data_IF_581520374114
#
_entry.id   IF_581520374114
#
_cell.length_a   1.000
_cell.length_b   1.000
_cell.length_c   1.000
_cell.angle_alpha   90.00
_cell.angle_beta   90.00
_cell.angle_gamma   90.00
#
_symmetry.space_group_name_H-M   'P 1'
#
loop_
_entity.id
_entity.type
_entity.pdbx_description
1 polymer ?
#
# COMPACT_ATOMS: atom_id res chain seq x y z
N UNK A 1 -19.22 -19.90 -37.89
CA UNK A 1 -18.01 -19.57 -37.81
C UNK A 1 -18.40 -18.17 -37.31
N UNK A 2 -18.05 -17.89 -36.08
CA UNK A 2 -18.29 -16.82 -34.83
C UNK A 2 -16.74 -16.20 -34.56
N UNK A 3 -16.77 -14.88 -35.52
CA UNK A 3 -15.66 -13.93 -34.97
C UNK A 3 -15.90 -13.57 -33.81
N UNK A 4 -14.89 -14.31 -33.47
CA UNK A 4 -14.19 -13.92 -32.08
C UNK A 4 -13.46 -12.19 -32.23
N UNK A 5 -14.42 -11.09 -32.21
CA UNK A 5 -13.39 -10.03 -32.59
C UNK A 5 -13.23 -9.13 -31.10
N UNK A 6 -12.21 -9.91 -30.60
CA UNK A 6 -11.43 -9.32 -28.92
C UNK A 6 -10.54 -8.14 -29.75
N UNK A 7 -11.21 -6.85 -29.26
CA UNK A 7 -10.86 -5.90 -29.75
C UNK A 7 -9.79 -5.40 -28.58
N UNK A 8 -8.48 -5.13 -28.98
CA UNK A 8 -7.31 -5.46 -27.95
C UNK A 8 -7.49 -3.97 -27.20
N UNK A 9 -7.84 -3.80 -25.88
CA UNK A 9 -7.84 -2.98 -24.93
C UNK A 9 -7.13 -1.96 -25.11
N UNK A 10 -8.27 -0.56 -25.59
CA UNK A 10 -7.18 0.46 -26.46
C UNK A 10 -6.08 1.29 -25.35
N UNK A 11 -4.78 1.38 -25.96
CA UNK A 11 -3.58 1.91 -25.57
C UNK A 11 -4.14 3.39 -24.71
N UNK A 12 -4.55 3.56 -25.31
CA UNK A 12 -5.08 4.89 -24.11
C UNK A 12 -5.28 4.33 -22.85
N UNK A 13 -6.71 3.47 -22.92
CA UNK A 13 -7.35 3.04 -21.67
C UNK A 13 -6.08 2.55 -20.75
N UNK A 14 -5.32 1.49 -21.20
CA UNK A 14 -3.97 1.09 -20.64
C UNK A 14 -3.02 2.21 -19.53
N UNK A 15 -2.56 3.37 -20.52
CA UNK A 15 -2.27 4.57 -20.00
C UNK A 15 -2.51 5.42 -19.23
N UNK A 16 -3.96 4.92 -19.10
CA UNK A 16 -4.68 5.85 -18.05
C UNK A 16 -4.83 4.86 -17.07
N UNK A 17 -5.08 3.64 -17.16
CA UNK A 17 -5.07 2.66 -15.86
C UNK A 17 -4.00 2.46 -15.22
N UNK A 18 -2.81 2.41 -15.86
CA UNK A 18 -1.31 3.03 -15.35
C UNK A 18 -0.87 3.98 -15.05
N UNK A 19 -1.47 5.03 -15.26
CA UNK A 19 -0.84 6.62 -14.84
C UNK A 19 -1.81 7.25 -13.96
N UNK A 20 -2.70 6.10 -13.39
CA UNK A 20 -3.41 7.16 -12.11
C UNK A 20 -3.08 7.62 -10.99
N UNK A 21 -3.68 8.51 -10.22
CA UNK A 21 -3.37 8.85 -9.10
C UNK A 21 -3.75 7.74 -7.74
N UNK A 22 -4.69 6.94 -7.97
CA UNK A 22 -5.09 5.87 -7.17
C UNK A 22 -3.91 4.41 -7.23
N UNK A 23 -3.26 4.58 -8.33
CA UNK A 23 -2.30 3.81 -8.28
C UNK A 23 -1.02 3.87 -7.83
N UNK A 24 -0.86 5.42 -7.82
CA UNK A 24 0.51 5.84 -7.34
C UNK A 24 0.56 5.82 -6.09
N UNK A 25 -0.71 6.86 -5.36
CA UNK A 25 -0.94 6.85 -3.76
C UNK A 25 -0.72 5.56 -3.22
N UNK A 26 -1.60 3.93 -3.38
CA UNK A 26 -1.58 2.94 -2.94
C UNK A 26 -0.31 2.08 -2.84
N UNK A 27 0.86 2.32 -4.24
CA UNK A 27 1.99 1.84 -4.21
C UNK A 27 2.57 2.25 -3.57
N UNK A 28 2.75 3.97 -3.15
CA UNK A 28 3.89 4.74 -2.05
C UNK A 28 3.17 4.23 -0.77
N UNK A 29 1.91 3.99 -0.39
CA UNK A 29 1.47 3.46 1.11
C UNK A 29 2.26 2.26 0.88
N UNK A 30 1.90 1.99 0.08
CA UNK A 30 2.51 -0.23 0.22
C UNK A 30 4.01 -0.37 0.47
N UNK A 31 4.49 0.50 -0.22
CA UNK A 31 6.08 0.78 0.06
C UNK A 31 6.45 0.68 1.22
N UNK A 32 5.78 2.04 1.58
CA UNK A 32 6.10 2.43 2.90
C UNK A 32 6.14 1.38 4.38
N UNK A 33 4.68 0.96 3.72
CA UNK A 33 4.03 0.24 5.01
C UNK A 33 5.10 -1.43 5.06
N UNK A 34 5.99 -1.71 3.60
CA UNK A 34 6.37 -2.77 3.54
C UNK A 34 7.59 -2.61 4.40
N UNK A 35 8.77 -1.23 3.95
CA UNK A 35 9.62 -1.00 3.95
C UNK A 35 9.73 -0.83 5.63
N UNK A 36 8.76 -0.39 5.92
CA UNK A 36 8.75 -0.01 7.94
C UNK A 36 8.63 -1.36 8.43
N UNK A 37 7.92 -2.02 7.95
CA UNK A 37 7.58 -3.48 8.47
C UNK A 37 8.95 -4.06 8.82
N UNK A 38 9.43 -4.42 7.48
CA UNK A 38 11.02 -4.96 7.54
C UNK A 38 11.53 -4.37 8.79
N UNK A 39 12.06 -3.15 8.43
CA UNK A 39 13.27 -2.68 9.39
C UNK A 39 12.63 -2.20 10.25
N UNK A 40 11.29 -2.27 11.02
CA UNK A 40 11.06 -3.00 12.56
C UNK A 40 11.32 -4.29 12.98
N UNK A 41 11.02 -5.17 11.93
CA UNK A 41 11.19 -6.66 12.47
C UNK A 41 12.90 -7.11 11.87
N UNK A 42 13.71 -6.59 11.68
CA UNK A 42 14.56 -7.22 11.09
C UNK A 42 15.71 -6.24 11.56
N UNK A 43 15.88 -4.81 11.88
CA UNK A 43 16.90 -3.90 11.93
C UNK A 43 16.31 -3.29 13.49
N UNK A 44 15.35 -3.44 14.10
CA UNK A 44 14.60 -3.81 15.29
C UNK A 44 13.99 -4.98 16.34
N UNK A 45 14.19 -6.04 16.04
CA UNK A 45 13.92 -6.97 16.27
C UNK A 45 12.21 -7.05 16.70
N UNK A 46 11.27 -6.80 16.07
CA UNK A 46 9.71 -6.03 16.66
C UNK A 46 9.09 -7.98 15.92
N UNK A 47 9.45 -9.12 16.25
CA UNK A 47 9.35 -10.09 14.88
C UNK A 47 7.79 -10.66 15.57
N UNK A 48 7.34 -10.21 16.53
CA UNK A 48 5.96 -10.62 16.65
C UNK A 48 4.58 -9.53 16.16
N UNK A 49 5.60 -8.25 15.35
CA UNK A 49 4.40 -7.24 14.92
C UNK A 49 3.87 -7.96 13.63
N UNK A 50 2.47 -7.59 13.78
CA UNK A 50 1.66 -7.65 13.04
C UNK A 50 1.34 -6.37 11.69
N UNK A 51 1.46 -6.48 10.75
CA UNK A 51 0.85 -5.29 9.90
C UNK A 51 -0.76 -4.53 10.58
N UNK A 52 -1.82 -5.53 11.32
CA UNK A 52 -3.02 -5.27 11.18
C UNK A 52 -2.93 -4.77 12.40
N UNK A 53 -1.64 -4.85 13.20
CA UNK A 53 -1.65 -3.73 15.02
C UNK A 53 -0.97 -2.15 14.60
N UNK A 54 -0.60 -2.38 13.63
CA UNK A 54 -0.01 -0.41 13.19
C UNK A 54 -0.95 0.07 13.70
N UNK A 55 -2.77 0.41 13.32
CA UNK A 55 -3.71 1.07 13.46
C UNK A 55 -4.31 1.46 14.98
N UNK A 56 -3.80 0.22 15.67
CA UNK A 56 -4.34 0.03 16.73
C UNK A 56 -3.13 0.95 17.85
N UNK A 57 -1.88 0.87 17.52
CA UNK A 57 -0.65 1.17 18.16
C UNK A 57 -0.61 2.50 18.11
N UNK A 58 -1.00 3.23 16.96
CA UNK A 58 -1.24 4.67 16.58
C UNK A 58 -2.23 5.40 17.31
N UNK A 59 -3.12 4.68 17.72
CA UNK A 59 -4.62 4.96 18.54
C UNK A 59 -4.61 5.13 19.99
N UNK A 60 -3.81 4.02 20.60
CA UNK A 60 -4.22 3.44 21.95
C UNK A 60 -3.35 5.09 23.25
N UNK A 61 -2.22 6.24 22.37
CA UNK A 61 -2.03 6.82 23.48
C UNK A 61 -1.68 6.48 24.91
N UNK A 62 -1.97 7.81 25.64
CA UNK A 62 -1.91 7.08 26.91
C UNK A 62 -2.78 6.24 27.68
N UNK A 63 -4.18 5.74 26.87
CA UNK A 63 -4.76 4.87 26.85
C UNK A 63 -6.24 4.93 26.36
N UNK A 64 -7.11 4.01 25.72
CA UNK A 64 -8.29 4.15 25.04
C UNK A 64 -9.11 2.74 25.40
N UNK A 65 -9.93 3.43 25.73
CA UNK A 65 -11.29 1.68 25.60
C UNK A 65 -11.51 1.02 24.55
N UNK A 66 -11.57 -0.63 24.19
CA UNK A 66 -11.97 -1.19 22.83
C UNK A 66 -13.10 -0.73 22.34
N UNK A 67 -13.49 -0.05 22.75
CA UNK A 67 -15.13 0.09 22.05
C UNK A 67 -15.26 1.47 21.27
N UNK A 68 -14.35 2.14 21.89
CA UNK A 68 -13.68 3.73 21.03
C UNK A 68 -12.98 3.42 20.22
N UNK A 69 -11.96 2.13 20.48
CA UNK A 69 -10.95 1.82 19.34
C UNK A 69 -11.20 1.71 18.41
N UNK A 70 -12.70 0.71 18.52
CA UNK A 70 -13.75 -0.02 17.25
C UNK A 70 -13.92 0.98 16.43
N UNK A 71 -15.07 1.58 17.25
CA UNK A 71 -15.59 3.07 16.59
C UNK A 71 -14.94 3.68 15.81
N UNK A 72 -13.44 4.30 15.92
CA UNK A 72 -12.53 4.82 15.36
C UNK A 72 -12.04 4.29 14.38
N UNK A 73 -11.74 2.98 14.11
CA UNK A 73 -11.01 1.94 13.55
C UNK A 73 -12.67 1.70 12.24
N UNK A 74 -13.83 1.98 12.62
CA UNK A 74 -14.59 1.83 11.88
C UNK A 74 -15.20 0.03 11.27
N UNK A 75 -14.26 -0.53 12.76
CA UNK A 75 -14.65 -1.96 12.84
C UNK A 75 -15.56 -2.41 13.58
N UNK A 76 -16.06 -4.13 13.83
CA UNK A 76 -16.63 -4.37 14.67
C UNK A 76 -15.83 -4.96 16.02
N UNK A 77 -16.62 -4.64 17.56
CA UNK A 77 -16.04 -4.55 18.73
C UNK A 77 -15.60 -6.28 18.90
N UNK A 78 -15.96 -7.15 17.76
CA UNK A 78 -15.30 -8.86 17.81
C UNK A 78 -13.75 -8.59 17.03
N UNK A 79 -13.66 -7.82 16.22
CA UNK A 79 -12.53 -7.75 15.51
C UNK A 79 -11.68 -7.02 16.40
N UNK A 80 -12.10 -5.76 16.83
CA UNK A 80 -11.25 -4.80 17.74
C UNK A 80 -10.43 -6.03 18.88
N UNK A 81 -11.69 -6.48 19.37
CA UNK A 81 -10.96 -7.58 20.57
C UNK A 81 -9.92 -8.75 20.14
N UNK A 82 -10.44 -9.33 19.09
CA UNK A 82 -9.52 -10.38 18.74
C UNK A 82 -8.05 -9.91 18.15
N UNK A 83 -7.83 -8.71 17.74
CA UNK A 83 -6.77 -8.34 17.52
C UNK A 83 -6.02 -7.71 18.70
N UNK A 84 -6.48 -7.04 19.55
CA UNK A 84 -6.37 -6.64 21.10
C UNK A 84 -5.88 -7.87 21.38
N UNK A 85 -6.25 -9.23 21.46
CA UNK A 85 -5.83 -9.82 21.94
C UNK A 85 -4.35 -10.67 21.51
N UNK A 86 -4.51 -10.46 20.29
CA UNK A 86 -3.21 -10.65 19.85
C UNK A 86 -2.00 -9.72 20.22
N UNK A 87 -1.95 -8.47 19.93
CA UNK A 87 -1.09 -7.51 20.37
C UNK A 87 -0.85 -7.85 21.98
N UNK A 88 -1.86 -8.50 22.57
CA UNK A 88 -1.36 -8.11 24.35
C UNK A 88 -0.52 -9.85 24.24
N UNK A 89 -0.80 -10.58 23.80
CA UNK A 89 -0.24 -12.00 23.41
C UNK A 89 1.33 -11.77 23.27
N UNK A 90 1.44 -10.84 22.16
CA UNK A 90 2.53 -10.17 21.47
C UNK A 90 3.44 -9.59 22.51
N UNK A 91 2.93 -9.14 23.55
CA UNK A 91 3.00 -8.61 24.45
C UNK A 91 3.52 -6.52 24.58
N UNK A 92 3.04 -6.34 23.37
CA UNK A 92 2.64 -5.10 22.94
C UNK A 92 1.69 -3.62 23.83
N UNK A 93 1.10 -4.49 23.97
CA UNK A 93 -0.24 -3.74 24.71
C UNK A 93 -0.81 -4.81 26.28
N UNK A 94 -1.08 -4.10 27.04
CA UNK A 94 -1.81 -4.45 28.11
C UNK A 94 -3.21 -3.98 28.85
N UNK A 95 -4.10 -4.48 29.36
CA UNK A 95 -5.18 -4.08 30.25
C UNK A 95 -5.38 -3.43 31.12
N UNK A 96 -5.31 -2.27 31.34
CA UNK A 96 -5.86 -1.89 32.94
C UNK A 96 -6.94 -1.09 33.08
N UNK A 97 -7.41 -0.71 34.33
CA UNK A 97 -8.38 -0.63 34.91
C UNK A 97 -8.60 0.83 34.91
N UNK A 98 -10.02 1.86 34.21
CA UNK A 98 -10.07 2.99 33.45
C UNK A 98 -9.79 3.81 34.53
N UNK A 99 -9.37 4.79 34.76
CA UNK A 99 -8.86 5.69 36.06
C UNK A 99 -9.91 6.51 36.03
N UNK A 100 -10.75 6.47 34.93
CA UNK A 100 -12.58 7.47 35.71
C UNK A 100 -13.55 6.88 35.60
N UNK A 101 -13.35 5.73 35.67
CA UNK A 101 -14.88 4.82 35.82
C UNK A 101 -13.95 3.38 35.91
N UNK A 102 -13.88 3.07 37.08
CA UNK A 102 -12.86 2.00 37.35
C UNK A 102 -14.12 0.19 37.09
N UNK A 103 -15.38 0.51 36.73
CA UNK A 103 -15.66 -1.04 35.99
C UNK A 103 -15.28 -0.61 34.69
N UNK A 104 -14.82 0.09 33.79
CA UNK A 104 -14.54 -0.11 32.86
C UNK A 104 -12.74 -0.88 32.73
N UNK A 105 -12.35 -1.11 30.99
CA UNK A 105 -11.30 -1.07 31.36
C UNK A 105 -10.42 -0.50 30.38
N UNK A 106 -9.22 0.03 30.19
CA UNK A 106 -8.44 0.96 28.98
C UNK A 106 -7.54 -0.26 28.47
N UNK A 107 -7.25 -0.44 27.48
CA UNK A 107 -5.89 -0.18 27.05
C UNK A 107 -5.04 0.45 26.72
N UNK A 108 -4.05 0.06 27.17
CA UNK A 108 -2.58 0.96 27.12
C UNK A 108 -1.55 0.35 26.62
N UNK A 109 -0.30 1.09 25.81
CA UNK A 109 1.29 0.26 25.97
C UNK A 109 2.21 -0.06 26.34
N UNK A 110 2.65 -1.48 26.91
CA UNK A 110 3.71 -1.90 27.39
C UNK A 110 4.82 -0.85 27.01
N UNK A 111 6.14 -1.22 27.91
CA UNK A 111 7.24 -0.84 27.48
C UNK A 111 7.73 -0.95 26.42
N UNK A 112 7.44 -2.54 25.94
CA UNK A 112 7.83 -3.02 24.52
C UNK A 112 6.56 -2.19 23.47
N UNK A 113 5.49 -1.95 23.52
CA UNK A 113 4.70 -1.20 22.73
C UNK A 113 5.10 0.34 22.40
N UNK A 114 5.94 1.28 23.88
CA UNK A 114 6.37 1.71 23.55
C UNK A 114 7.24 2.41 22.93
N UNK A 115 8.50 1.31 23.39
CA UNK A 115 9.69 1.25 22.59
C UNK A 115 9.38 1.25 21.00
N UNK A 116 8.35 0.33 20.38
CA UNK A 116 7.52 0.36 19.11
C UNK A 116 7.09 1.41 18.60
N UNK A 117 7.00 2.36 19.44
CA UNK A 117 6.72 3.56 18.87
C UNK A 117 7.32 4.77 18.53
N UNK A 118 8.68 4.76 19.61
CA UNK A 118 9.97 5.19 19.32
C UNK A 118 10.37 5.04 17.85
N UNK A 119 10.99 3.28 17.66
CA UNK A 119 11.37 2.88 16.33
C UNK A 119 11.10 2.79 15.12
N UNK A 120 9.21 3.17 14.86
CA UNK A 120 8.27 3.01 14.26
C UNK A 120 8.90 4.76 13.71
N UNK A 121 8.70 5.65 15.27
CA UNK A 121 8.98 7.14 14.64
C UNK A 121 10.79 7.45 14.05
N UNK A 122 11.64 6.13 14.41
CA UNK A 122 13.04 6.53 13.68
C UNK A 122 12.97 6.13 12.05
N UNK A 123 12.22 4.69 11.84
CA UNK A 123 11.97 3.51 10.57
C UNK A 123 10.74 5.04 9.80
N UNK A 124 9.64 5.86 10.02
CA UNK A 124 9.23 6.51 9.32
C UNK A 124 10.05 7.73 8.94
N UNK A 125 10.95 8.45 9.24
CA UNK A 125 11.97 9.62 9.66
C UNK A 125 12.53 8.73 8.37
N UNK A 126 13.04 7.73 8.28
CA UNK A 126 14.23 7.22 7.26
C UNK A 126 13.66 7.26 5.85
N UNK A 127 12.40 6.84 5.86
CA UNK A 127 11.43 6.77 4.79
C UNK A 127 11.53 8.04 4.20
N UNK A 128 11.09 8.56 5.00
CA UNK A 128 10.53 10.54 5.02
C UNK A 128 11.67 10.77 4.30
N UNK A 129 12.82 10.73 4.89
CA UNK A 129 14.56 10.74 3.91
C UNK A 129 14.57 10.41 2.61
N UNK A 130 14.06 9.47 2.39
CA UNK A 130 14.49 8.60 0.89
C UNK A 130 13.26 8.98 0.34
N UNK A 131 11.98 9.71 0.64
CA UNK A 131 11.22 10.45 -0.48
C UNK A 131 11.84 11.87 -0.62
N UNK A 132 12.04 12.50 0.52
CA UNK A 132 12.94 13.76 0.03
C UNK A 132 14.26 13.48 -0.88
N UNK A 133 14.79 12.45 -0.77
CA UNK A 133 16.20 12.52 -1.83
C UNK A 133 15.57 12.41 -3.01
N UNK A 134 14.02 11.98 -3.19
CA UNK A 134 13.67 11.67 -4.41
C UNK A 134 12.79 13.21 -5.46
N UNK A 135 12.04 13.52 -4.46
CA UNK A 135 11.13 14.54 -4.54
C UNK A 135 11.89 16.21 -4.14
N UNK A 136 12.61 15.91 -3.00
CA UNK A 136 13.35 17.43 -2.51
C UNK A 136 12.11 18.40 -1.71
N UNK A 137 12.54 18.66 -0.39
CA UNK A 137 12.17 18.87 0.98
C UNK A 137 10.63 19.70 0.70
N UNK A 138 10.67 20.98 -0.89
CA UNK A 138 9.64 21.21 -0.69
C UNK A 138 8.33 20.85 -1.58
N UNK A 139 8.95 19.89 -2.50
CA UNK A 139 7.59 19.03 -3.04
C UNK A 139 7.22 18.03 -2.05
N UNK A 140 8.34 17.54 -1.01
CA UNK A 140 7.37 17.04 0.35
C UNK A 140 6.67 17.40 1.03
N UNK A 141 6.93 18.85 1.49
CA UNK A 141 6.03 19.41 2.35
C UNK A 141 4.86 20.11 1.59
N UNK A 142 4.93 20.14 0.12
CA UNK A 142 3.58 20.28 -0.80
C UNK A 142 2.74 19.57 -0.88
N UNK A 143 3.59 18.24 -1.00
CA UNK A 143 2.43 16.12 -0.41
C UNK A 143 1.90 16.18 0.44
N UNK A 144 2.84 16.42 1.39
CA UNK A 144 2.09 16.46 3.06
C UNK A 144 0.65 17.18 3.34
N UNK A 145 1.14 18.52 2.67
CA UNK A 145 -0.57 19.24 2.87
C UNK A 145 -1.17 19.33 2.12
N UNK A 146 -0.58 18.91 1.41
CA UNK A 146 -2.38 18.79 -0.10
C UNK A 146 -2.82 17.48 0.28
N UNK A 147 -2.16 15.99 1.08
CA UNK A 147 -2.89 14.63 1.64
C UNK A 147 -3.61 15.36 2.79
N UNK A 148 -2.96 16.00 3.82
CA UNK A 148 -3.73 16.57 5.10
C UNK A 148 -5.18 17.40 4.46
N UNK A 149 -5.00 18.60 3.62
CA UNK A 149 -6.23 19.09 3.36
C UNK A 149 -7.36 17.80 2.63
N UNK A 150 -6.71 16.93 1.81
CA UNK A 150 -7.36 16.08 1.17
C UNK A 150 -8.43 14.84 2.44
N UNK A 151 -7.21 14.74 3.74
CA UNK A 151 -7.58 13.86 4.63
C UNK A 151 -8.77 14.83 5.91
N UNK A 152 -8.53 15.84 5.90
CA UNK A 152 -9.43 16.68 6.83
C UNK A 152 -10.83 16.99 5.78
N UNK A 153 -10.83 17.12 4.30
CA UNK A 153 -12.01 17.43 3.67
C UNK A 153 -12.81 15.81 3.74
N UNK A 154 -12.61 15.25 3.68
CA UNK A 154 -12.87 13.49 3.69
C UNK A 154 -13.38 13.07 5.08
N UNK A 155 -13.29 13.79 6.07
CA UNK A 155 -13.39 13.66 7.54
C UNK A 155 -12.84 12.26 7.78
N UNK A 156 -11.46 12.39 7.46
CA UNK A 156 -10.57 10.69 7.60
C UNK A 156 -10.58 11.13 9.27
N UNK A 157 -10.32 10.01 9.35
CA UNK A 157 -10.01 9.99 11.31
C UNK A 157 -8.64 10.82 12.08
N UNK A 158 -8.77 11.13 13.19
CA UNK A 158 -7.17 11.48 13.38
C UNK A 158 -6.80 12.53 12.64
N UNK A 159 -7.42 13.58 11.56
CA UNK A 159 -6.72 14.52 10.95
C UNK A 159 -7.51 16.13 11.22
N UNK A 160 -8.49 16.14 12.11
CA UNK A 160 -9.71 17.18 11.88
C UNK A 160 -9.36 18.33 12.34
N UNK A 161 -7.87 18.16 13.30
CA UNK A 161 -7.52 19.41 13.83
C UNK A 161 -6.44 19.73 13.95
N UNK A 162 -5.50 19.00 13.07
CA UNK A 162 -3.53 19.39 12.66
C UNK A 162 -3.85 20.55 11.38
N UNK A 163 -3.51 21.30 12.37
CA UNK A 163 -3.05 23.26 11.68
C UNK A 163 -2.15 22.71 10.62
N UNK A 164 -2.05 23.49 9.65
CA UNK A 164 -1.28 23.21 8.01
C UNK A 164 -0.32 24.53 8.49
N UNK A 165 -0.35 25.05 9.37
CA UNK A 165 1.19 25.93 9.69
C UNK A 165 2.46 25.36 9.68
N UNK A 166 2.77 24.54 10.66
CA UNK A 166 3.89 23.66 11.13
C UNK A 166 3.82 22.39 11.21
N UNK A 167 3.91 21.83 9.73
CA UNK A 167 3.74 20.54 9.70
C UNK A 167 4.94 19.76 9.08
N UNK A 168 5.65 19.18 10.17
CA UNK A 168 6.36 17.78 10.05
C UNK A 168 6.14 16.68 9.11
N UNK A 169 7.22 16.93 7.81
CA UNK A 169 7.09 15.67 6.91
C UNK A 169 6.83 14.46 7.26
N UNK A 170 7.13 13.85 9.00
CA UNK A 170 6.65 12.92 9.01
C UNK A 170 5.54 12.33 8.99
N UNK A 171 3.87 13.77 9.20
CA UNK A 171 3.25 12.82 9.27
C UNK A 171 2.31 12.40 7.84
N UNK A 172 3.37 12.21 6.80
CA UNK A 172 3.29 11.86 5.57
C UNK A 172 3.42 10.27 5.60
N UNK A 173 3.75 9.96 7.11
CA UNK A 173 3.92 8.19 6.91
C UNK A 173 2.15 7.88 7.34
N UNK A 174 1.48 8.91 8.44
CA UNK A 174 0.54 8.53 8.64
C UNK A 174 -0.93 8.97 7.67
N UNK A 175 -0.78 9.95 6.84
CA UNK A 175 -1.63 10.33 5.76
C UNK A 175 -1.59 9.53 4.80
N UNK A 176 -0.61 9.27 4.44
CA UNK A 176 -0.45 8.00 2.54
C UNK A 176 -1.12 6.96 2.76
N UNK A 177 -1.08 6.15 4.38
CA UNK A 177 -1.96 5.27 4.48
C UNK A 177 -3.42 5.37 4.60
N UNK A 178 -3.69 6.26 5.09
CA UNK A 178 -5.61 6.58 5.28
C UNK A 178 -5.78 7.47 4.21
N UNK A 179 -5.27 8.15 3.04
CA UNK A 179 -5.82 8.61 1.81
C UNK A 179 -5.45 7.16 0.69
N UNK A 180 -4.83 6.06 1.28
CA UNK A 180 -4.69 4.71 0.11
C UNK A 180 -6.00 4.25 0.26
N UNK A 181 -6.22 4.01 1.27
CA UNK A 181 -7.50 2.74 2.15
C UNK A 181 -9.14 3.78 1.12
N UNK A 182 -8.54 4.79 1.63
CA UNK A 182 -9.82 5.68 1.60
C UNK A 182 -10.00 5.45 -0.33
N UNK A 183 -8.84 6.04 -0.79
CA UNK A 183 -9.13 5.58 -2.65
C UNK A 183 -9.34 3.86 -3.34
N UNK A 184 -8.87 3.04 -2.09
CA UNK A 184 -8.92 1.60 -2.76
C UNK A 184 -10.90 1.40 -2.42
N UNK A 185 -10.96 2.24 -1.11
CA UNK A 185 -12.40 1.63 -0.82
C UNK A 185 -13.72 2.03 -1.72
N UNK A 186 -13.34 3.80 -1.92
CA UNK A 186 -14.17 4.70 -3.25
C UNK A 186 -13.87 4.15 -4.75
N UNK A 187 -12.40 3.41 -5.04
CA UNK A 187 -12.38 2.79 -6.05
C UNK A 187 -13.44 1.66 -6.44
N UNK A 188 -13.56 0.90 -5.43
CA UNK A 188 -13.65 -0.49 -5.57
C UNK A 188 -15.89 -0.31 -5.48
N UNK A 189 -16.01 0.70 -4.65
CA UNK A 189 -17.24 0.37 -4.86
C UNK A 189 -18.17 1.50 -5.88
N UNK A 190 -17.16 2.61 -6.66
CA UNK A 190 -17.52 3.14 -7.46
C UNK A 190 -17.96 1.98 -8.95
N UNK A 191 -17.00 0.80 -8.63
CA UNK A 191 -16.22 -0.01 -9.77
C UNK A 191 -17.46 -1.10 -9.71
N UNK A 192 -18.03 -1.19 -8.41
CA UNK A 192 -18.82 -2.45 -7.81
C UNK A 192 -20.37 -1.67 -8.85
N UNK A 193 -20.67 -0.85 -8.55
CA UNK A 193 -21.85 -0.40 -9.19
C UNK A 193 -21.83 -0.03 -10.34
N UNK A 194 -21.00 -0.42 -10.95
CA UNK A 194 -20.60 -0.05 -12.85
C UNK A 194 -21.06 -1.74 -13.15
N UNK A 195 -21.56 -2.30 -12.21
CA UNK A 195 -22.01 -4.02 -13.04
C UNK A 195 -21.02 -4.95 -12.69
N UNK A 196 -20.36 -4.76 -11.75
CA UNK A 196 -19.63 -5.69 -10.78
C UNK A 196 -19.78 -5.99 -9.63
N UNK A 197 -20.72 -6.43 -9.38
CA UNK A 197 -21.21 -7.03 -7.85
C UNK A 197 -20.82 -7.81 -7.33
N UNK A 198 -20.06 -9.00 -8.15
CA UNK A 198 -19.22 -10.31 -7.19
C UNK A 198 -18.02 -9.69 -6.58
N UNK A 199 -17.17 -7.68 -6.89
CA UNK A 199 -16.03 -8.11 -6.76
C UNK A 199 -16.29 -7.43 -4.88
N UNK A 200 -14.88 -7.89 -4.68
CA UNK A 200 -15.26 -7.94 -2.71
C UNK A 200 -13.39 -7.54 -2.92
N UNK A 201 -13.43 -6.56 -1.51
CA UNK A 201 -12.22 -5.76 -1.33
C UNK A 201 -10.88 -6.31 -1.13
N UNK A 202 -10.87 -7.90 -1.12
CA UNK A 202 -9.79 -8.64 -1.16
C UNK A 202 -8.72 -9.21 -3.09
N UNK A 203 -10.32 -8.42 -3.51
CA UNK A 203 -9.56 -8.52 -4.71
C UNK A 203 -8.65 -7.52 -5.50
N UNK A 204 -8.67 -6.43 -4.75
CA UNK A 204 -8.34 -4.92 -5.07
C UNK A 204 -6.68 -5.50 -4.94
N UNK A 205 -6.48 -6.15 -3.78
CA UNK A 205 -5.07 -6.54 -4.15
C UNK A 205 -4.38 -7.82 -5.48
N UNK A 206 -5.01 -8.06 -6.36
CA UNK A 206 -4.73 -8.93 -7.16
C UNK A 206 -4.69 -7.89 -8.69
N UNK A 207 -6.53 -7.28 -8.57
CA UNK A 207 -6.94 -6.10 -9.67
C UNK A 207 -5.97 -4.92 -9.83
N UNK A 208 -5.29 -4.41 -8.99
CA UNK A 208 -4.00 -3.30 -9.06
C UNK A 208 -3.09 -3.22 -9.90
N UNK A 209 -2.47 -4.79 -9.88
CA UNK A 209 -1.52 -5.45 -10.22
C UNK A 209 -1.65 -6.32 -11.66
N UNK A 210 -2.99 -6.54 -11.93
CA UNK A 210 -3.65 -7.51 -13.20
C UNK A 210 -4.07 -5.67 -14.31
N UNK A 211 -3.14 -5.76 -15.18
CA UNK A 211 -3.23 -4.81 -16.04
C UNK A 211 -2.21 -4.26 -17.12
N UNK A 212 -0.77 -4.75 -16.33
CA UNK A 212 0.22 -4.10 -17.07
C UNK A 212 1.08 -4.90 -18.12
N UNK A 213 0.45 -6.44 -18.56
CA UNK A 213 1.49 -7.24 -18.96
C UNK A 213 1.51 -8.22 -18.60
N UNK A 214 1.06 -10.07 -18.64
CA UNK A 214 1.82 -11.12 -18.22
C UNK A 214 2.48 -11.21 -16.64
N UNK A 215 1.32 -10.81 -15.90
CA UNK A 215 2.08 -10.76 -13.87
C UNK A 215 1.71 -11.94 -13.60
N UNK A 216 2.83 -13.15 -13.03
CA UNK A 216 2.79 -13.73 -12.58
C UNK A 216 2.44 -13.79 -10.89
N UNK A 217 1.68 -14.56 -10.58
CA UNK A 217 0.77 -14.74 -9.10
C UNK A 217 2.19 -15.06 -8.39
N UNK A 218 3.31 -15.11 -8.50
CA UNK A 218 4.43 -15.29 -7.75
C UNK A 218 4.75 -13.90 -7.22
N UNK A 219 5.23 -12.89 -8.30
CA UNK A 219 5.26 -10.98 -8.29
C UNK A 219 4.51 -10.98 -7.57
N UNK A 220 2.64 -10.94 -7.97
CA UNK A 220 1.98 -10.54 -6.99
C UNK A 220 2.06 -10.88 -5.10
N UNK A 221 2.03 -12.09 -5.32
CA UNK A 221 2.78 -12.75 -3.72
C UNK A 221 3.78 -11.67 -2.87
N UNK A 222 4.65 -11.80 -3.73
CA UNK A 222 6.00 -10.79 -3.49
C UNK A 222 5.64 -9.34 -3.24
N UNK A 223 5.10 -8.48 -4.11
CA UNK A 223 4.33 -7.47 -4.12
C UNK A 223 3.18 -7.17 -2.95
N UNK A 224 3.08 -7.82 -2.80
CA UNK A 224 1.49 -7.79 -1.93
C UNK A 224 1.75 -7.91 -0.15
N UNK A 225 2.61 -8.64 -0.45
CA UNK A 225 3.20 -8.95 1.01
C UNK A 225 2.33 -10.05 1.94
N UNK A 226 1.56 -10.84 0.87
CA UNK A 226 0.44 -11.36 1.13
C UNK A 226 1.14 -13.37 0.57
N UNK A 227 0.75 -14.30 1.28
CA UNK A 227 0.80 -15.73 1.12
C UNK A 227 0.70 -15.97 -0.67
N UNK A 228 1.31 -17.00 -1.17
CA UNK A 228 0.93 -17.18 -2.80
C UNK A 228 -0.60 -18.16 -2.45
N UNK A 229 -0.81 -18.55 -1.82
CA UNK A 229 -2.10 -19.27 -1.27
C UNK A 229 -3.02 -18.16 -1.35
N UNK A 230 -3.22 -17.44 -0.77
CA UNK A 230 -3.94 -16.12 -0.88
C UNK A 230 -4.14 -15.25 -2.22
N UNK A 231 -3.13 -15.09 -2.87
CA UNK A 231 -3.34 -15.05 -4.13
C UNK A 231 -3.88 -15.48 -5.13
N UNK A 232 -3.77 -17.03 -4.68
CA UNK A 232 -3.95 -18.35 -5.86
C UNK A 232 -5.65 -18.58 -5.54
N UNK A 233 -5.93 -18.20 -4.26
CA UNK A 233 -7.84 -17.66 -3.86
C UNK A 233 -8.06 -16.93 -4.85
N UNK A 234 -7.15 -15.61 -4.29
CA UNK A 234 -8.31 -14.24 -5.05
C UNK A 234 -8.23 -14.83 -6.44
N UNK A 235 -7.49 -14.80 -6.97
CA UNK A 235 -6.97 -15.47 -8.77
C UNK A 235 -8.33 -16.22 -8.93
N UNK A 236 -8.32 -16.94 -8.17
CA UNK A 236 -9.48 -18.60 -8.58
C UNK A 236 -11.36 -17.90 -8.43
N UNK A 237 -11.24 -17.23 -7.34
CA UNK A 237 -12.46 -16.16 -7.44
C UNK A 237 -12.54 -15.19 -8.46
N UNK A 238 -11.29 -14.58 -8.88
CA UNK A 238 -11.81 -13.71 -10.46
C UNK A 238 -11.74 -14.48 -11.29
N UNK A 239 -11.46 -15.26 -11.74
CA UNK A 239 -11.79 -16.78 -12.45
C UNK A 239 -13.07 -16.96 -13.10
N UNK A 240 -13.72 -17.26 -11.33
CA UNK A 240 -15.12 -17.76 -11.48
C UNK A 240 -15.89 -16.50 -11.59
N UNK A 241 -15.65 -15.23 -11.11
CA UNK A 241 -16.20 -13.99 -11.84
C UNK A 241 -16.31 -13.89 -13.17
N UNK A 242 -15.19 -14.84 -14.22
CA UNK A 242 -14.64 -14.43 -15.07
C UNK A 242 -14.32 -13.06 -16.30
N UNK A 243 -13.19 -12.49 -14.79
CA UNK A 243 -12.26 -11.49 -15.41
C UNK A 243 -10.96 -11.71 -15.36
N UNK A 244 -10.10 -12.84 -15.15
CA UNK A 244 -9.20 -13.41 -15.63
C UNK A 244 -9.05 -14.63 -15.66
N UNK A 245 -8.16 -15.65 -16.71
CA UNK A 245 -7.75 -16.68 -17.25
C UNK A 245 -6.07 -16.78 -17.06
N UNK A 246 -5.73 -18.29 -16.38
CA UNK A 246 -4.73 -18.41 -16.56
C UNK A 246 -4.15 -19.08 -18.31
N UNK A 247 -3.07 -18.83 -18.19
CA UNK A 247 -2.64 -19.31 -19.86
C UNK A 247 -1.25 -19.90 -19.27
N UNK A 248 -0.22 -20.97 -19.58
CA UNK A 248 0.82 -21.67 -19.23
C UNK A 248 1.77 -20.40 -19.63
N UNK A 249 2.93 -20.00 -18.73
CA UNK A 249 3.99 -19.34 -19.11
C UNK A 249 4.98 -19.95 -20.19
N UNK A 250 4.96 -19.46 -21.66
CA UNK A 250 5.83 -20.34 -22.57
C UNK A 250 6.98 -20.02 -22.15
N UNK A 251 7.86 -19.58 -21.15
CA UNK A 251 9.49 -19.35 -20.95
C UNK A 251 9.37 -20.29 -19.73
N UNK A 252 8.67 -20.74 -19.08
CA UNK A 252 8.24 -21.00 -17.80
C UNK A 252 7.30 -22.04 -17.60
N UNK A 253 7.08 -23.17 -18.18
CA UNK A 253 5.50 -24.08 -17.86
C UNK A 253 5.30 -24.50 -17.11
N UNK A 254 6.14 -24.02 -15.62
CA UNK A 254 5.69 -24.86 -14.27
C UNK A 254 4.83 -23.28 -13.40
N UNK A 255 4.45 -22.32 -14.41
CA UNK A 255 4.09 -20.81 -13.90
C UNK A 255 2.77 -20.51 -15.20
N UNK A 256 1.63 -20.00 -14.19
CA UNK A 256 0.71 -19.52 -15.24
C UNK A 256 0.81 -17.55 -15.15
N UNK A 257 0.63 -17.08 -16.54
CA UNK A 257 0.41 -15.65 -16.74
C UNK A 257 -1.34 -15.58 -16.44
N UNK A 258 -1.52 -14.73 -15.88
CA UNK A 258 -2.85 -13.96 -15.57
C UNK A 258 -3.01 -12.91 -17.00
N UNK A 259 -4.04 -13.67 -17.69
CA UNK A 259 -4.78 -12.16 -18.79
C UNK A 259 -5.91 -12.34 -18.52
N UNK A 260 -6.42 -10.83 -18.97
CA UNK A 260 -7.81 -10.36 -18.63
C UNK A 260 -8.40 -11.32 -19.87
N UNK A 261 -9.74 -11.02 -19.56
CA UNK A 261 -10.80 -11.20 -20.55
C UNK A 261 -11.77 -10.53 -21.28
N UNK A 262 -12.31 -10.39 -21.64
CA UNK A 262 -13.27 -9.49 -22.50
C UNK A 262 -14.00 -8.65 -21.29
N UNK A 263 -14.37 -9.20 -20.18
CA UNK A 263 -15.08 -9.06 -19.15
C UNK A 263 -14.01 -8.52 -18.27
N UNK A 264 -12.93 -8.71 -18.22
CA UNK A 264 -11.81 -8.17 -17.36
C UNK A 264 -11.48 -6.58 -17.90
N UNK A 265 -11.37 -6.84 -19.61
CA UNK A 265 -11.24 -5.86 -19.82
C UNK A 265 -12.48 -4.50 -19.94
N UNK A 266 -13.26 -5.04 -19.52
CA UNK A 266 -14.80 -3.72 -19.10
C UNK A 266 -14.11 -3.29 -17.64
N UNK A 267 -14.09 -4.56 -16.87
CA UNK A 267 -13.96 -4.27 -15.71
C UNK A 267 -12.55 -2.87 -15.11
N UNK A 268 -11.35 -3.00 -16.65
CA UNK A 268 -10.28 -1.82 -16.30
C UNK A 268 -10.98 -0.84 -16.85
N UNK A 269 -11.88 -0.77 -17.88
CA UNK A 269 -12.51 0.56 -18.37
C UNK A 269 -13.20 1.30 -17.81
N UNK A 270 -14.35 0.73 -16.72
CA UNK A 270 -15.53 0.71 -15.69
C UNK A 270 -13.88 1.18 -14.53
N UNK A 271 -13.37 0.60 -14.29
CA UNK A 271 -12.48 1.63 -13.02
C UNK A 271 -11.93 3.11 -13.39
N UNK A 272 -11.15 2.49 -15.01
CA UNK A 272 -10.22 4.15 -15.63
C UNK A 272 -11.75 4.98 -14.95
N UNK A 273 -13.07 4.83 -15.65
CA UNK A 273 -14.23 5.79 -15.68
C UNK A 273 -14.26 5.84 -13.47
N UNK A 274 -14.09 5.37 -13.17
CA UNK A 274 -14.26 5.32 -11.56
C UNK A 274 -13.15 6.15 -10.78
N UNK A 275 -12.00 6.38 -11.80
CA UNK A 275 -10.89 7.28 -11.34
C UNK A 275 -11.71 8.33 -11.62
N UNK A 276 -12.15 8.63 -12.83
CA UNK A 276 -12.50 10.19 -13.14
C UNK A 276 -13.34 10.54 -12.44
N UNK A 277 -14.19 9.86 -11.48
CA UNK A 277 -15.33 10.14 -10.50
C UNK A 277 -14.25 10.50 -8.80
N UNK A 278 -13.63 9.44 -9.00
CA UNK A 278 -12.94 9.95 -7.12
C UNK A 278 -12.11 11.66 -7.67
N UNK A 279 -11.31 11.45 -8.57
CA UNK A 279 -10.24 12.93 -9.34
C UNK A 279 -11.53 13.90 -8.71
N UNK A 280 -12.54 13.86 -9.00
CA UNK A 280 -13.98 15.24 -9.21
C UNK A 280 -14.08 15.38 -7.63
N UNK A 281 -14.17 14.54 -7.01
CA UNK A 281 -14.77 14.46 -5.54
C UNK A 281 -13.77 15.46 -4.88
N UNK A 282 -12.07 14.65 -5.27
CA UNK A 282 -11.21 15.09 -4.59
C UNK A 282 -10.70 16.44 -5.48
N UNK A 283 -10.94 17.30 -6.55
CA UNK A 283 -10.98 18.44 -6.66
C UNK A 283 -11.94 19.45 -6.55
N UNK A 284 -13.34 18.67 -5.95
CA UNK A 284 -13.88 19.73 -4.76
C UNK A 284 -13.13 19.97 -3.88
N UNK A 285 -12.79 19.56 -3.00
CA UNK A 285 -12.06 19.74 -1.49
C UNK A 285 -10.73 20.15 -1.75
N UNK A 286 -10.09 20.06 -2.82
CA UNK A 286 -8.58 20.38 -3.23
C UNK A 286 -8.52 21.62 -3.82
N UNK A 287 -9.21 21.42 -4.78
CA UNK A 287 -9.03 22.94 -6.13
C UNK A 287 -8.40 22.14 -7.11
N UNK A 288 -8.26 22.53 -8.51
CA UNK A 288 -7.55 22.09 -9.60
C UNK A 288 -6.44 21.90 -9.46
N UNK A 289 -5.75 23.29 -8.45
CA UNK A 289 -4.49 23.13 -8.38
C UNK A 289 -3.95 22.23 -7.51
N UNK A 290 -4.18 22.35 -6.73
CA UNK A 290 -3.47 21.14 -5.18
C UNK A 290 -3.90 19.66 -5.84
N UNK A 291 -4.92 19.50 -6.35
CA UNK A 291 -4.89 17.89 -7.28
C UNK A 291 -3.88 17.86 -8.09
N UNK A 292 -3.58 19.07 -9.40
CA UNK A 292 -2.35 18.45 -9.91
C UNK A 292 -1.33 18.23 -9.30
N UNK A 293 -1.06 19.33 -8.60
CA UNK A 293 0.40 18.78 -7.46
C UNK A 293 -0.23 17.82 -6.71
N UNK A 294 -0.61 17.20 -6.22
CA UNK A 294 -0.95 15.88 -5.90
C UNK A 294 -0.68 14.98 -7.05
N UNK A 295 -1.28 14.80 -7.69
CA UNK A 295 -0.98 13.88 -9.20
C UNK A 295 0.73 13.83 -9.52
N UNK A 296 1.08 15.16 -9.69
CA UNK A 296 2.10 15.43 -10.45
C UNK A 296 3.46 14.68 -9.12
N UNK A 297 3.50 15.21 -7.94
CA UNK A 297 4.17 14.57 -6.89
C UNK A 297 4.49 13.53 -6.50
N UNK A 298 3.26 12.38 -6.82
CA UNK A 298 2.85 11.56 -6.40
C UNK A 298 3.48 10.64 -7.56
N UNK A 299 2.96 11.05 -8.55
CA UNK A 299 3.86 10.31 -9.99
C UNK A 299 5.38 10.36 -9.62
N UNK A 300 5.59 11.75 -9.65
CA UNK A 300 7.10 11.59 -9.44
C UNK A 300 8.22 10.62 -8.72
N UNK A 301 7.40 10.99 -7.36
CA UNK A 301 7.72 9.83 -6.31
C UNK A 301 7.37 8.63 -6.75
N UNK A 302 6.68 8.01 -6.96
CA UNK A 302 6.31 6.85 -7.68
C UNK A 302 7.49 6.07 -8.70
N UNK A 303 7.88 6.60 -9.95
CA UNK A 303 9.13 6.92 -10.49
C UNK A 303 9.86 6.80 -10.02
N UNK A 304 9.96 7.51 -9.43
CA UNK A 304 11.76 7.87 -8.60
C UNK A 304 12.16 6.81 -7.27
N UNK A 305 11.32 6.11 -7.08
CA UNK A 305 10.84 4.67 -6.36
C UNK A 305 11.19 3.69 -7.09
N UNK A 306 10.97 3.80 -8.60
CA UNK A 306 11.16 2.40 -9.48
C UNK A 306 9.78 1.74 -9.63
N UNK A 307 9.17 1.70 -8.85
CA UNK A 307 8.07 1.03 -8.22
C UNK A 307 7.16 0.31 -9.48
N UNK A 308 7.14 0.97 -10.62
CA UNK A 308 7.22 -0.04 -12.11
C UNK A 308 7.86 -1.05 -12.45
N UNK A 309 9.62 -1.10 -12.24
CA UNK A 309 10.40 -1.75 -12.76
C UNK A 309 10.56 -2.62 -11.92
N UNK A 310 10.04 -3.51 -10.61
CA UNK A 310 9.82 -4.21 -9.76
C UNK A 310 8.75 -5.50 -10.68
N UNK A 311 7.94 -4.86 -11.79
CA UNK A 311 7.02 -5.85 -12.47
C UNK A 311 7.37 -6.26 -13.60
N UNK A 312 9.15 -5.95 -13.96
CA UNK A 312 9.50 -6.17 -15.32
C UNK A 312 10.73 -7.30 -14.50
N UNK A 313 10.63 -8.65 -14.63
CA UNK A 313 11.83 -9.37 -14.46
C UNK A 313 12.03 -9.97 -16.20
N UNK A 314 12.65 -8.69 -16.13
CA UNK A 314 13.84 -9.31 -17.60
C UNK A 314 14.87 -9.64 -17.01
N UNK A 315 15.45 -10.45 -16.78
CA UNK A 315 16.56 -11.10 -16.01
C UNK A 315 17.97 -10.35 -16.15
N UNK A 316 17.85 -9.03 -17.05
CA UNK A 316 18.58 -7.99 -16.37
C UNK A 316 18.51 -7.21 -15.42
N UNK A 317 17.34 -7.01 -15.09
CA UNK A 317 17.03 -6.19 -13.96
C UNK A 317 16.52 -6.99 -12.70
N UNK A 318 16.80 -8.12 -12.47
CA UNK A 318 17.45 -9.13 -11.24
C UNK A 318 18.77 -8.63 -10.73
N UNK A 319 19.53 -8.16 -11.81
CA UNK A 319 21.31 -8.36 -11.75
C UNK A 319 21.55 -7.32 -10.98
N UNK A 320 20.93 -6.10 -11.94
CA UNK A 320 21.00 -4.47 -11.42
C UNK A 320 20.17 -4.13 -9.87
N UNK A 321 19.31 -4.90 -9.67
CA UNK A 321 18.83 -4.88 -8.32
C UNK A 321 19.76 -5.75 -7.56
N UNK A 322 20.52 -6.91 -7.53
CA UNK A 322 20.66 -7.62 -6.68
C UNK A 322 22.47 -6.53 -6.56
N UNK A 323 22.74 -5.92 -7.44
CA UNK A 323 24.51 -4.65 -7.71
C UNK A 323 23.95 -4.23 -6.88
N UNK A 324 22.56 -3.37 -6.97
CA UNK A 324 22.47 -2.19 -5.99
C UNK A 324 22.44 -3.05 -4.60
N UNK A 325 21.52 -3.72 -4.20
CA UNK A 325 21.61 -4.35 -2.66
C UNK A 325 23.10 -4.46 -2.17
N UNK A 326 23.75 -5.20 -3.02
CA UNK A 326 25.06 -5.61 -2.69
C UNK A 326 26.25 -4.41 -2.49
N UNK A 327 26.00 -3.05 -3.13
CA UNK A 327 26.37 -1.60 -2.97
C UNK A 327 26.08 -1.07 -1.74
N UNK A 328 24.98 -1.10 -1.29
CA UNK A 328 24.12 -0.81 -0.22
C UNK A 328 24.83 -1.48 0.79
N UNK A 329 24.90 -2.46 1.19
CA UNK A 329 25.29 -3.73 2.26
C UNK A 329 27.08 -4.13 2.09
N UNK A 330 27.89 -3.26 0.99
CA UNK A 330 29.46 -3.66 0.89
C UNK A 330 30.01 -2.34 1.20
N UNK A 331 31.18 -2.23 1.35
CA UNK A 331 32.32 -0.97 1.48
C UNK A 331 32.69 -1.48 0.19
N UNK A 332 33.25 0.21 -0.49
CA UNK A 332 33.81 -0.03 -1.83
C UNK A 332 35.05 -0.78 -2.15
N UNK A 333 35.62 -1.45 -1.39
CA UNK A 333 36.48 -2.25 -1.35
C UNK A 333 36.03 -3.99 -1.25
N UNK A 334 34.73 -4.10 -0.39
CA UNK A 334 33.96 -5.01 -0.70
C UNK A 334 33.81 -5.46 -1.76
N UNK A 335 33.28 -4.16 -2.52
CA UNK A 335 32.30 -4.16 -4.03
C UNK A 335 33.81 -5.03 -4.65
N UNK A 336 34.71 -4.06 -4.81
CA UNK A 336 36.20 -4.75 -5.56
C UNK A 336 36.36 -6.14 -4.99
N UNK A 337 36.76 -6.45 -3.81
CA UNK A 337 36.65 -7.73 -3.59
C UNK A 337 35.90 -8.76 -4.34
N UNK A 338 34.36 -8.82 -4.43
CA UNK A 338 33.30 -9.21 -4.53
C UNK A 338 33.66 -9.42 -6.26
N UNK A 339 33.91 -8.23 -7.41
CA UNK A 339 33.93 -8.51 -8.32
C UNK A 339 35.53 -9.57 -9.01
N UNK A 340 36.59 -9.55 -8.10
CA UNK A 340 37.61 -10.63 -8.32
C UNK A 340 37.55 -11.89 -8.06
N UNK A 341 36.31 -12.23 -7.44
CA UNK A 341 35.38 -13.56 -6.90
C UNK A 341 34.72 -14.02 -8.32
N UNK A 342 33.91 -13.04 -8.78
CA UNK A 342 33.25 -13.22 -9.66
C UNK A 342 33.87 -13.66 -10.95
N UNK A 343 34.87 -12.92 -11.24
CA UNK A 343 35.89 -13.01 -12.36
C UNK A 343 36.68 -14.45 -12.63
N UNK A 344 36.60 -15.43 -11.33
CA UNK A 344 37.60 -16.07 -11.47
C UNK A 344 36.76 -17.65 -11.92
N UNK A 345 35.62 -17.31 -12.14
CA UNK A 345 34.75 -18.95 -12.37
C UNK A 345 33.47 -18.35 -13.72
#
# INVERSE_FOLDING_TARGET
>A
MLMSSTEPMQASTLSQYKGNLPRHLIALSRYSQSSAMQQLHEAYHHRALRMSFEPYISMIGEGVRLTELAERLGISKQSCNQTANQMEKAGYIQREPDPLDGRGKVVVLTGQGKTLLKDGYKVITTIIAEFDRHIGAKKLTTLTKVLLKLAGGLSLPNFEHISTTEIEPTLLGALLPRCSDHVMQRLMTLTIAKGHPGLKMSHGTVLTLIGSKNVRIREIAKQQAVTKQAVSAIVKDLEGLGYVTRKADPDYPRQNLLLLTDRGSQLIADSVDSVKEVEREYEAILGCTALGQLKSISKELYLGLELEAQFQETSTTDLQQLARQLKLQLSEDGVKALISLLEKD
#
